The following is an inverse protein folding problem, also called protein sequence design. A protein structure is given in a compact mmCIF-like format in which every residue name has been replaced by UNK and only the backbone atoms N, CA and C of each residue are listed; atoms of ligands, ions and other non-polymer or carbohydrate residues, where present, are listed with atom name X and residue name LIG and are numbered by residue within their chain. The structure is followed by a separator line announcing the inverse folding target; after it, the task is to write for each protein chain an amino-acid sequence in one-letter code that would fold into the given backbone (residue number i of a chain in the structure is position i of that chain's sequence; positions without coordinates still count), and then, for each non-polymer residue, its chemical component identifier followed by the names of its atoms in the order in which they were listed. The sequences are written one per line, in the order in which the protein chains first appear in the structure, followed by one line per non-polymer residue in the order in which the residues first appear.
data_IF_601102562835
#
_entry.id   IF_601102562835
#
_cell.length_a   1.000
_cell.length_b   1.000
_cell.length_c   1.000
_cell.angle_alpha   90.00
_cell.angle_beta   90.00
_cell.angle_gamma   90.00
#
_symmetry.space_group_name_H-M   'P 1'
#
loop_
_entity.id
_entity.type
_entity.pdbx_description
1 polymer ?
#
# COMPACT_ATOMS: atom_id res chain seq x y z
N UNK A 1 -50.42 -12.47 -51.50
CA UNK A 1 -48.90 -12.65 -52.30
C UNK A 1 -47.94 -12.15 -51.59
N UNK A 2 -47.09 -12.74 -50.46
CA UNK A 2 -45.81 -11.64 -49.52
C UNK A 2 -44.99 -11.29 -50.47
N UNK A 3 -44.48 -9.78 -50.02
CA UNK A 3 -43.34 -9.31 -50.46
C UNK A 3 -42.13 -9.64 -50.62
N UNK A 4 -41.03 -9.49 -51.40
CA UNK A 4 -39.38 -10.33 -51.33
C UNK A 4 -39.06 -8.86 -50.24
N UNK A 5 -38.46 -9.94 -49.51
CA UNK A 5 -36.93 -8.99 -48.69
C UNK A 5 -36.02 -8.95 -49.04
N UNK A 6 -35.22 -7.81 -49.38
CA UNK A 6 -33.81 -7.78 -49.83
C UNK A 6 -33.03 -8.58 -48.67
N UNK A 7 -32.11 -9.69 -49.00
CA UNK A 7 -30.67 -9.88 -48.63
C UNK A 7 -30.21 -8.88 -48.67
N UNK A 8 -29.11 -8.39 -47.53
CA UNK A 8 -27.97 -7.82 -46.79
C UNK A 8 -26.85 -9.13 -46.44
N UNK A 9 -26.42 -9.22 -47.88
CA UNK A 9 -25.33 -9.97 -47.54
C UNK A 9 -23.92 -9.16 -46.51
N UNK A 10 -23.49 -9.46 -45.07
CA UNK A 10 -22.81 -9.18 -44.87
C UNK A 10 -21.75 -9.79 -44.86
N UNK A 11 -20.76 -9.10 -45.61
CA UNK A 11 -19.41 -9.38 -46.47
C UNK A 11 -18.35 -10.01 -44.77
N UNK A 12 -18.57 -11.24 -44.58
CA UNK A 12 -17.93 -12.15 -43.61
C UNK A 12 -16.14 -11.69 -43.72
N UNK A 13 -15.39 -10.61 -42.80
CA UNK A 13 -14.33 -10.15 -43.06
C UNK A 13 -13.56 -11.09 -42.15
N UNK A 14 -12.37 -12.10 -43.04
CA UNK A 14 -11.37 -12.59 -42.89
C UNK A 14 -10.83 -12.68 -41.78
N UNK A 15 -10.90 -12.96 -40.45
CA UNK A 15 -10.09 -12.84 -38.90
C UNK A 15 -8.83 -12.99 -39.48
N UNK A 16 -8.15 -12.41 -39.29
CA UNK A 16 -6.74 -12.98 -38.89
C UNK A 16 -6.28 -13.54 -37.89
N UNK A 17 -5.89 -14.87 -38.07
CA UNK A 17 -5.36 -15.89 -36.60
C UNK A 17 -4.70 -14.90 -36.00
N UNK A 18 -4.58 -14.07 -35.24
CA UNK A 18 -3.36 -13.92 -34.50
C UNK A 18 -3.09 -15.04 -33.16
N UNK A 19 -1.73 -15.30 -33.50
CA UNK A 19 -0.94 -15.88 -32.76
C UNK A 19 -1.44 -16.42 -31.39
N UNK A 20 -2.17 -17.90 -31.05
CA UNK A 20 -2.16 -18.32 -29.67
C UNK A 20 -1.35 -18.04 -28.73
N UNK A 21 -1.56 -17.08 -27.60
CA UNK A 21 -0.17 -16.99 -26.73
C UNK A 21 0.18 -18.54 -26.47
N UNK A 22 0.96 -18.69 -26.28
CA UNK A 22 1.56 -20.35 -25.41
C UNK A 22 1.29 -20.22 -24.43
N UNK A 23 0.51 -21.23 -23.49
CA UNK A 23 0.37 -21.18 -22.33
C UNK A 23 1.26 -21.73 -21.85
N UNK A 24 2.66 -20.85 -21.73
CA UNK A 24 3.66 -21.15 -20.28
C UNK A 24 2.73 -20.55 -18.99
N UNK A 25 3.04 -21.25 -17.93
CA UNK A 25 2.05 -20.76 -16.93
C UNK A 25 2.57 -19.69 -16.76
N UNK A 26 2.37 -18.54 -16.77
CA UNK A 26 3.33 -16.97 -15.94
C UNK A 26 3.19 -17.34 -14.42
N UNK A 27 4.54 -17.77 -13.84
CA UNK A 27 5.03 -17.64 -12.59
C UNK A 27 4.21 -16.18 -12.20
N UNK A 28 3.41 -16.77 -10.99
CA UNK A 28 2.94 -15.76 -10.13
C UNK A 28 3.46 -14.12 -10.15
N UNK A 29 3.96 -13.74 -11.30
CA UNK A 29 4.72 -12.02 -10.84
C UNK A 29 3.83 -11.46 -10.55
N UNK A 30 3.83 -10.79 -9.37
CA UNK A 30 3.68 -9.72 -8.70
C UNK A 30 2.80 -8.12 -9.88
N UNK A 31 1.92 -8.55 -9.87
CA UNK A 31 1.35 -7.86 -10.78
C UNK A 31 0.37 -6.56 -9.36
N UNK A 32 0.50 -5.46 -9.78
CA UNK A 32 -0.21 -4.14 -8.90
C UNK A 32 -1.44 -4.48 -9.60
N UNK A 33 -2.51 -4.61 -8.56
CA UNK A 33 -3.50 -4.76 -9.70
C UNK A 33 -4.03 -3.68 -9.33
N UNK A 34 -4.77 -2.95 -10.32
CA UNK A 34 -5.82 -1.98 -10.72
C UNK A 34 -7.39 -2.14 -10.51
N UNK A 35 -7.84 -1.74 -9.05
CA UNK A 35 -9.48 -2.15 -8.94
C UNK A 35 -10.11 -0.44 -9.03
N UNK A 36 -11.00 -0.71 -9.86
CA UNK A 36 -11.93 1.05 -9.61
C UNK A 36 -13.39 0.88 -9.38
N UNK A 37 -13.85 1.20 -7.97
CA UNK A 37 -14.57 1.02 -7.43
C UNK A 37 -15.94 1.69 -8.10
N UNK A 38 -16.98 1.57 -8.04
CA UNK A 38 -18.42 2.42 -7.97
C UNK A 38 -18.34 3.92 -8.00
N UNK A 39 -17.85 3.95 -6.67
CA UNK A 39 -17.95 5.39 -5.84
C UNK A 39 -16.21 6.04 -6.79
N UNK A 40 -15.96 5.37 -8.16
CA UNK A 40 -14.88 6.42 -8.75
C UNK A 40 -13.17 6.59 -7.98
N UNK A 41 -13.39 5.96 -6.68
CA UNK A 41 -11.98 5.50 -6.01
C UNK A 41 -11.55 4.23 -6.97
N UNK A 42 -9.95 4.62 -7.07
CA UNK A 42 -8.81 3.84 -7.89
C UNK A 42 -7.79 2.92 -6.53
N UNK A 43 -7.62 2.00 -6.89
CA UNK A 43 -6.95 1.31 -5.48
C UNK A 43 -5.79 0.20 -6.91
N UNK A 44 -4.59 0.60 -6.29
CA UNK A 44 -3.20 0.04 -6.12
C UNK A 44 -2.77 -1.45 -5.30
N UNK A 45 -3.40 -2.10 -5.45
CA UNK A 45 -2.79 -3.40 -4.32
C UNK A 45 -1.85 -3.47 -4.68
N UNK A 46 -1.35 -4.24 -3.52
CA UNK A 46 0.33 -4.27 -2.96
C UNK A 46 0.47 -5.66 -3.63
N UNK A 47 1.75 -6.05 -4.34
CA UNK A 47 2.50 -7.39 -4.58
C UNK A 47 2.14 -8.19 -3.08
N UNK A 48 1.76 -9.62 -3.57
CA UNK A 48 1.52 -10.56 -2.24
C UNK A 48 0.17 -10.52 -1.64
N UNK A 49 -0.20 -9.42 -1.77
CA UNK A 49 -1.77 -9.35 -1.15
C UNK A 49 -2.68 -10.31 -1.56
N UNK A 50 -3.09 -11.21 -0.49
CA UNK A 50 -4.30 -12.25 -0.77
C UNK A 50 -5.69 -11.61 -1.54
N UNK A 51 -6.03 -12.89 -2.76
CA UNK A 51 -7.44 -11.85 -3.34
C UNK A 51 -8.69 -11.98 -2.36
N UNK A 52 -8.91 -12.61 -1.15
CA UNK A 52 -9.44 -12.70 -0.01
C UNK A 52 -9.68 -10.85 0.81
N UNK A 53 -8.12 -10.28 0.92
CA UNK A 53 -7.36 -9.28 1.48
C UNK A 53 -8.53 -7.87 0.85
N UNK A 54 -8.33 -8.38 -0.63
CA UNK A 54 -8.90 -6.86 -1.49
C UNK A 54 -9.82 -5.93 -1.21
N UNK A 55 -10.95 -6.82 -0.46
CA UNK A 55 -12.29 -6.00 -0.06
C UNK A 55 -11.80 -5.53 0.87
N UNK A 56 -11.27 -5.22 1.49
CA UNK A 56 -10.55 -4.24 3.26
C UNK A 56 -10.21 -3.20 2.42
N UNK A 57 -9.58 -3.15 1.17
CA UNK A 57 -9.54 -1.85 0.90
C UNK A 57 -10.57 -0.72 0.04
N UNK A 58 -11.47 -1.41 0.11
CA UNK A 58 -12.55 -0.41 -0.41
C UNK A 58 -13.69 0.08 0.29
N UNK A 59 -13.54 1.85 0.50
CA UNK A 59 -13.77 2.11 1.48
C UNK A 59 -15.75 2.34 1.41
N UNK A 60 -16.19 1.94 0.95
CA UNK A 60 -17.42 1.21 1.02
C UNK A 60 -17.35 0.12 2.31
N UNK A 61 -16.45 -0.59 2.51
CA UNK A 61 -16.35 -1.35 3.78
C UNK A 61 -15.65 -0.87 4.96
N UNK A 62 -15.48 0.28 5.03
CA UNK A 62 -14.86 0.62 6.23
C UNK A 62 -15.82 1.05 7.50
N UNK A 63 -16.35 0.48 8.53
CA UNK A 63 -16.98 0.47 9.21
C UNK A 63 -17.58 2.26 10.09
N UNK A 64 -15.80 3.00 9.51
CA UNK A 64 -15.40 4.54 9.72
C UNK A 64 -15.55 5.49 8.88
N UNK A 65 -16.32 5.05 7.52
CA UNK A 65 -16.22 6.24 6.47
C UNK A 65 -16.33 7.40 6.78
N UNK A 66 -17.55 7.99 7.40
CA UNK A 66 -17.04 9.10 7.67
C UNK A 66 -15.99 9.71 8.01
N UNK A 67 -15.36 9.17 8.69
CA UNK A 67 -13.90 10.25 8.88
C UNK A 67 -12.81 9.83 7.43
N UNK A 68 -13.16 9.31 6.73
CA UNK A 68 -12.22 9.03 5.19
C UNK A 68 -13.33 10.10 4.44
N UNK A 69 -14.62 10.33 4.84
CA UNK A 69 -14.72 11.40 3.96
C UNK A 69 -14.92 12.93 4.75
N UNK A 70 -14.91 13.06 5.98
CA UNK A 70 -14.00 14.30 6.56
C UNK A 70 -12.39 14.20 6.03
N UNK A 71 -11.65 13.36 6.39
CA UNK A 71 -10.43 13.80 5.26
C UNK A 71 -10.11 14.29 4.09
N UNK A 72 -11.28 14.25 2.82
CA UNK A 72 -11.10 15.15 1.99
C UNK A 72 -11.43 17.14 2.23
N UNK A 73 -11.54 17.59 3.11
CA UNK A 73 -11.81 18.56 3.72
C UNK A 73 -10.74 19.02 4.26
N UNK A 74 -10.02 18.53 4.70
CA UNK A 74 -8.44 19.17 5.66
C UNK A 74 -7.36 19.95 4.53
N UNK A 75 -7.09 20.85 5.35
CA UNK A 75 -5.69 21.67 4.36
C UNK A 75 -4.68 21.11 4.31
N UNK A 76 -3.97 21.64 2.94
CA UNK A 76 -2.49 20.77 2.48
C UNK A 76 -1.94 20.85 3.58
N UNK A 77 -1.46 19.37 3.73
CA UNK A 77 -0.56 19.18 4.34
C UNK A 77 -0.81 19.02 6.29
N UNK A 78 -2.69 18.71 6.57
CA UNK A 78 -2.94 17.67 7.37
C UNK A 78 -2.94 15.94 7.32
N UNK A 79 -2.76 15.58 7.29
CA UNK A 79 -2.25 13.75 7.66
C UNK A 79 -3.23 13.41 7.75
N UNK A 80 -3.93 12.58 7.32
CA UNK A 80 -5.33 12.17 8.40
C UNK A 80 -4.88 10.11 8.68
N UNK A 81 -4.94 10.24 10.04
CA UNK A 81 -4.33 8.59 10.47
C UNK A 81 -5.67 8.12 11.00
N UNK A 82 -6.61 7.22 10.77
CA UNK A 82 -7.31 6.24 11.48
C UNK A 82 -6.82 4.98 11.35
N UNK A 83 -8.45 4.26 12.13
CA UNK A 83 -8.13 3.18 12.71
C UNK A 83 -9.63 2.55 11.77
N UNK A 84 -9.71 1.74 10.82
CA UNK A 84 -11.41 1.13 10.44
C UNK A 84 -11.26 -0.47 10.62
N UNK A 85 -12.43 -0.72 11.00
CA UNK A 85 -12.54 -2.14 10.91
C UNK A 85 -13.53 -2.68 9.75
N UNK A 86 -13.31 -3.28 8.95
CA UNK A 86 -13.69 -4.07 7.30
C UNK A 86 -13.54 -5.08 7.39
N UNK A 87 -13.77 -6.06 6.28
CA UNK A 87 -13.99 -7.55 6.20
C UNK A 87 -13.18 -7.73 4.84
N UNK A 88 -12.74 -9.55 5.15
CA UNK A 88 -12.20 -10.34 4.22
C UNK A 88 -13.20 -10.38 3.41
N UNK A 89 -12.96 -11.43 1.98
CA UNK A 89 -13.83 -11.51 0.85
C UNK A 89 -14.47 -12.95 1.99
N UNK A 90 -14.01 -13.64 2.97
CA UNK A 90 -14.68 -14.68 4.09
C UNK A 90 -15.82 -13.78 4.84
N UNK A 91 -15.94 -12.68 5.18
CA UNK A 91 -16.57 -11.96 6.39
C UNK A 91 -15.67 -11.86 7.61
N UNK A 92 -14.68 -12.59 7.90
CA UNK A 92 -13.94 -12.17 8.40
C UNK A 92 -13.42 -10.75 8.87
N UNK A 93 -13.76 -10.36 9.80
CA UNK A 93 -13.50 -9.09 10.34
C UNK A 93 -12.40 -8.58 11.14
N UNK A 94 -11.09 -7.62 10.58
CA UNK A 94 -10.14 -7.57 11.02
C UNK A 94 -10.11 -5.67 10.92
N UNK A 95 -8.87 -5.26 11.40
CA UNK A 95 -8.57 -3.76 11.54
C UNK A 95 -7.67 -3.20 10.32
N UNK A 96 -7.99 -2.40 9.86
CA UNK A 96 -6.94 -1.90 8.73
C UNK A 96 -6.49 -0.48 9.44
N UNK A 97 -5.59 0.26 9.29
CA UNK A 97 -5.08 1.83 9.25
C UNK A 97 -4.89 2.27 7.85
N UNK A 98 -5.26 3.28 8.42
CA UNK A 98 -5.56 4.52 6.91
C UNK A 98 -5.05 5.82 7.31
N UNK A 99 -3.84 6.21 6.21
CA UNK A 99 -2.97 6.88 6.26
C UNK A 99 -2.76 7.95 5.32
N UNK A 100 -3.09 8.83 5.39
CA UNK A 100 -2.58 9.67 4.32
C UNK A 100 -1.46 11.18 4.56
N UNK A 101 -0.18 10.69 3.32
CA UNK A 101 0.78 10.99 3.85
C UNK A 101 0.82 12.57 4.13
N UNK A 102 1.95 13.23 4.62
CA UNK A 102 1.67 14.76 4.78
C UNK A 102 3.05 14.90 3.95
N UNK A 103 3.22 15.86 2.94
CA UNK A 103 4.16 16.52 2.41
C UNK A 103 4.94 15.95 1.34
N UNK A 104 6.62 16.04 1.78
CA UNK A 104 7.70 15.80 0.73
C UNK A 104 7.56 14.51 -0.11
N UNK A 105 7.17 13.51 0.37
CA UNK A 105 7.46 11.86 -0.02
C UNK A 105 6.34 11.42 -0.61
N UNK A 106 6.31 10.71 -0.91
CA UNK A 106 4.88 10.04 -1.98
C UNK A 106 4.48 8.82 -1.22
N UNK A 107 2.84 8.68 -1.25
CA UNK A 107 2.73 7.22 -1.09
C UNK A 107 2.85 6.22 -1.53
N UNK A 108 3.41 6.46 -2.78
CA UNK A 108 4.15 5.10 -3.41
C UNK A 108 5.81 5.01 -2.47
N UNK A 109 6.79 5.68 -2.22
CA UNK A 109 7.16 5.36 -1.62
C UNK A 109 7.37 4.25 0.07
N UNK A 110 6.83 5.66 0.77
CA UNK A 110 6.35 4.59 1.98
C UNK A 110 5.81 2.93 2.12
N UNK A 111 5.15 2.92 1.16
CA UNK A 111 4.16 1.72 0.67
C UNK A 111 5.17 0.58 0.53
N UNK A 112 6.13 1.14 -0.46
CA UNK A 112 7.19 -0.09 -1.15
C UNK A 112 8.42 -0.10 -0.24
N UNK A 113 8.28 0.98 1.09
CA UNK A 113 9.63 0.91 1.68
C UNK A 113 9.18 -0.18 2.68
N UNK A 114 7.81 0.26 3.54
CA UNK A 114 7.32 -1.26 4.26
C UNK A 114 7.37 -2.61 3.42
N UNK A 115 6.94 -2.73 2.50
CA UNK A 115 7.29 -3.85 1.57
C UNK A 115 8.45 -4.56 1.89
N UNK A 116 9.59 -3.35 1.25
CA UNK A 116 10.91 -3.89 1.21
C UNK A 116 11.09 -4.26 2.75
N UNK A 117 11.08 -3.86 3.69
CA UNK A 117 11.42 -3.66 5.01
C UNK A 117 10.92 -5.09 5.72
N UNK A 118 9.50 -5.78 5.47
CA UNK A 118 9.19 -6.22 5.48
C UNK A 118 9.94 -8.13 4.87
N UNK A 119 10.22 -8.03 3.31
CA UNK A 119 11.03 -8.64 2.68
C UNK A 119 12.49 -8.75 3.49
N UNK A 120 13.22 -8.11 3.98
CA UNK A 120 14.07 -8.16 4.50
C UNK A 120 14.24 -8.51 6.24
N UNK A 121 13.17 -9.05 6.51
CA UNK A 121 12.73 -9.77 8.26
C UNK A 121 12.17 -8.50 9.19
N UNK A 122 12.08 -7.15 8.81
CA UNK A 122 11.69 -6.05 9.74
C UNK A 122 10.23 -5.85 9.95
N UNK A 123 9.60 -6.26 11.70
CA UNK A 123 8.53 -6.21 11.35
C UNK A 123 7.40 -4.95 10.78
N UNK A 124 6.81 -4.86 10.22
CA UNK A 124 6.10 -3.26 9.84
C UNK A 124 4.53 -3.83 9.93
N UNK A 125 4.08 -2.71 9.60
CA UNK A 125 2.67 -2.76 9.53
C UNK A 125 2.33 -3.82 7.85
N UNK A 126 1.41 -4.62 7.71
CA UNK A 126 1.00 -5.45 6.21
C UNK A 126 0.78 -4.11 5.20
N UNK A 127 1.54 -3.96 4.18
CA UNK A 127 1.01 -2.98 3.58
C UNK A 127 0.10 -3.84 2.27
N UNK A 128 -1.40 -3.23 2.45
CA UNK A 128 -2.42 -3.69 1.82
C UNK A 128 -2.71 -3.19 0.11
N UNK A 129 -2.13 -1.52 0.31
CA UNK A 129 -2.47 -1.25 -0.90
C UNK A 129 -2.50 0.79 -0.51
N UNK A 130 -2.76 1.41 -1.71
CA UNK A 130 -2.96 2.75 -2.04
C UNK A 130 -4.50 2.65 -2.30
N UNK A 131 -5.13 3.37 -2.04
CA UNK A 131 -6.90 4.11 -2.29
C UNK A 131 -6.41 5.73 -3.04
N UNK A 132 -6.84 5.67 -3.76
CA UNK A 132 -6.65 7.07 -4.57
C UNK A 132 -8.58 7.29 -5.03
N UNK A 133 -8.76 8.49 -4.07
CA UNK A 133 -10.04 9.56 -4.19
C UNK A 133 -10.14 9.67 -5.34
N UNK A 134 -11.10 10.44 -5.87
CA UNK A 134 -11.58 10.79 -7.60
C UNK A 134 -10.85 12.24 -7.38
N UNK A 135 -10.91 12.72 -6.27
CA UNK A 135 -10.19 14.05 -5.58
C UNK A 135 -9.01 14.20 -6.21
N UNK A 136 -8.30 13.03 -5.99
CA UNK A 136 -7.01 12.37 -6.33
C UNK A 136 -6.16 12.62 -5.35
N UNK A 137 -6.39 12.61 -3.79
CA UNK A 137 -6.35 12.08 -2.72
C UNK A 137 -5.71 10.58 -2.43
N UNK A 138 -4.64 10.25 -1.91
CA UNK A 138 -4.25 9.03 -1.98
C UNK A 138 -3.66 8.64 -0.37
N UNK A 139 -4.08 7.28 -0.18
CA UNK A 139 -4.24 6.61 1.25
C UNK A 139 -3.11 5.41 1.52
N UNK A 140 -2.40 5.19 1.84
CA UNK A 140 -1.53 3.94 2.20
C UNK A 140 -2.93 3.27 3.16
N UNK A 141 -3.05 1.88 2.69
CA UNK A 141 -3.75 0.86 3.86
C UNK A 141 -3.15 0.05 4.17
N UNK A 142 -3.11 -0.35 5.47
CA UNK A 142 -2.18 -1.14 6.05
C UNK A 142 -2.90 -1.91 7.05
N UNK A 143 -2.78 -3.41 7.21
CA UNK A 143 -3.13 -4.21 8.34
C UNK A 143 -2.92 -3.18 9.68
N UNK A 144 -3.97 -3.38 10.44
CA UNK A 144 -3.38 -2.95 11.65
C UNK A 144 -2.80 -3.56 12.92
N UNK A 145 -2.15 -2.94 13.49
CA UNK A 145 -0.74 -3.75 14.68
C UNK A 145 -1.97 -4.22 15.77
N UNK A 146 -2.47 -4.87 16.53
CA UNK A 146 -3.48 -4.95 17.43
C UNK A 146 -2.16 -5.16 18.86
N UNK A 147 -2.71 -4.97 19.93
CA UNK A 147 -2.09 -5.05 21.34
C UNK A 147 -0.94 -4.45 21.47
N UNK A 148 -0.55 -2.73 20.47
CA UNK A 148 0.58 -2.10 20.45
C UNK A 148 0.43 -0.70 21.51
N UNK A 149 1.28 -0.85 21.92
CA UNK A 149 1.98 0.13 22.44
C UNK A 149 2.95 0.99 22.39
N UNK A 150 3.30 2.14 22.36
CA UNK A 150 4.32 2.94 22.19
C UNK A 150 5.42 2.65 22.71
N UNK A 151 6.57 1.90 21.76
CA UNK A 151 7.95 1.89 22.75
C UNK A 151 8.73 3.19 22.88
N UNK A 152 10.29 3.35 23.45
CA UNK A 152 10.92 4.12 24.26
C UNK A 152 12.36 4.10 23.04
N UNK A 153 13.03 5.12 23.85
CA UNK A 153 14.36 5.37 23.02
C UNK A 153 15.43 4.04 22.91
N UNK A 154 15.00 3.12 24.09
CA UNK A 154 16.23 2.01 23.40
C UNK A 154 15.48 0.97 22.59
N UNK A 155 14.48 1.30 22.63
CA UNK A 155 13.81 0.25 21.21
C UNK A 155 14.36 0.88 20.03
N UNK A 156 14.03 2.02 19.75
CA UNK A 156 14.65 2.45 18.56
C UNK A 156 15.82 2.84 18.10
N UNK A 157 16.78 2.55 19.49
CA UNK A 157 18.19 2.61 19.46
C UNK A 157 18.74 1.07 18.52
N UNK A 158 17.97 0.04 19.32
CA UNK A 158 18.14 -1.23 18.76
C UNK A 158 17.96 -1.45 17.48
N UNK A 159 16.47 -0.93 16.90
CA UNK A 159 16.21 -0.99 15.37
C UNK A 159 16.77 -0.13 14.49
N UNK A 160 17.36 1.31 15.09
CA UNK A 160 17.87 1.85 14.17
C UNK A 160 19.49 1.02 13.72
N UNK A 161 20.30 0.36 14.21
CA UNK A 161 21.18 -0.20 14.26
C UNK A 161 20.85 -1.61 12.95
N UNK A 162 19.88 -2.07 13.10
CA UNK A 162 19.43 -3.41 12.45
C UNK A 162 19.54 -2.53 10.84
N UNK A 163 18.50 -1.22 11.20
CA UNK A 163 18.39 -0.66 9.42
C UNK A 163 19.63 -0.06 9.04
N UNK A 164 20.35 0.54 10.19
CA UNK A 164 21.72 1.09 9.03
C UNK A 164 22.21 -0.02 8.23
N UNK A 165 22.59 -1.18 9.52
CA UNK A 165 23.20 -2.29 8.98
C UNK A 165 22.66 -3.11 7.90
N UNK A 166 21.41 -3.07 7.47
CA UNK A 166 20.35 -3.36 5.90
C UNK A 166 20.52 -2.15 4.85
N UNK A 167 21.32 -1.46 5.02
CA UNK A 167 21.60 -0.30 4.23
C UNK A 167 20.58 1.07 3.71
N UNK A 168 19.92 0.84 5.40
CA UNK A 168 18.26 1.79 5.20
C UNK A 168 18.25 3.21 6.43
N UNK A 169 18.89 4.43 6.51
CA UNK A 169 18.72 5.39 6.81
C UNK A 169 17.28 5.59 7.59
N UNK A 170 17.25 5.50 8.50
CA UNK A 170 15.91 5.93 9.16
C UNK A 170 15.85 7.38 10.21
N UNK A 171 15.67 8.34 8.94
CA UNK A 171 16.06 9.50 9.27
C UNK A 171 14.83 10.41 10.66
N UNK A 172 13.57 9.53 10.82
CA UNK A 172 12.89 10.10 11.92
C UNK A 172 12.03 8.89 12.58
N UNK A 173 13.17 8.06 12.73
CA UNK A 173 12.81 6.78 13.62
C UNK A 173 12.16 7.41 15.40
N UNK A 174 12.85 8.29 15.56
CA UNK A 174 12.39 8.82 16.93
C UNK A 174 12.12 10.60 16.85
N UNK A 175 12.08 10.92 15.82
CA UNK A 175 11.93 12.57 15.81
C UNK A 175 10.56 13.36 16.18
N UNK A 176 10.86 14.08 16.91
CA UNK A 176 9.63 15.07 17.09
C UNK A 176 8.21 14.64 17.98
N UNK A 177 8.27 13.86 18.83
CA UNK A 177 7.17 13.50 20.01
C UNK A 177 6.21 12.58 19.07
N UNK A 178 6.99 11.76 18.14
CA UNK A 178 5.67 10.91 17.48
C UNK A 178 6.53 9.49 17.31
N UNK A 179 5.71 8.43 18.22
CA UNK A 179 6.41 7.57 18.23
C UNK A 179 5.96 6.40 16.27
N UNK A 180 7.19 6.54 15.52
CA UNK A 180 7.13 6.13 14.21
C UNK A 180 6.76 4.51 14.08
N UNK A 181 7.32 3.67 15.35
CA UNK A 181 7.37 2.35 15.72
C UNK A 181 6.38 1.95 16.92
N UNK A 182 5.94 0.94 16.93
CA UNK A 182 4.67 0.53 17.97
C UNK A 182 5.64 -0.91 18.42
N UNK A 183 5.70 -1.16 19.36
CA UNK A 183 5.73 -2.17 20.59
C UNK A 183 4.74 -3.21 21.26
N UNK A 184 4.77 -4.68 20.39
CA UNK A 184 4.12 -5.24 20.79
C UNK A 184 5.01 -6.40 21.84
N UNK A 185 4.22 -6.56 22.99
CA UNK A 185 4.89 -8.16 24.17
C UNK A 185 3.48 -9.33 23.91
N UNK A 186 4.29 -10.03 23.02
CA UNK A 186 3.61 -11.65 22.99
C UNK A 186 4.42 -12.21 23.95
N UNK A 187 4.06 -13.20 24.77
CA UNK A 187 4.56 -14.49 25.52
C UNK A 187 6.35 -14.14 26.24
N UNK A 188 6.36 -13.10 26.48
CA UNK A 188 7.20 -12.62 27.13
C UNK A 188 8.51 -12.49 26.34
N UNK A 189 8.23 -12.21 24.53
CA UNK A 189 8.84 -11.47 23.57
C UNK A 189 8.35 -9.95 23.16
N UNK A 190 9.21 -9.01 23.33
CA UNK A 190 9.75 -7.85 22.82
C UNK A 190 9.88 -8.01 21.45
N UNK A 191 8.85 -7.03 20.59
CA UNK A 191 9.00 -7.16 19.03
C UNK A 191 8.68 -5.26 18.80
N UNK A 192 9.39 -4.84 18.08
CA UNK A 192 9.27 -3.44 17.32
C UNK A 192 8.39 -3.89 15.95
N UNK A 193 7.50 -2.85 15.92
CA UNK A 193 6.68 -2.84 14.68
C UNK A 193 7.28 -1.39 14.11
N UNK A 194 7.82 -1.37 12.59
CA UNK A 194 8.20 0.02 12.23
C UNK A 194 6.58 0.15 11.08
N UNK A 195 5.99 1.61 11.42
CA UNK A 195 4.57 1.86 11.76
C UNK A 195 4.63 3.37 10.30
N UNK A 196 5.70 4.50 10.50
CA UNK A 196 5.90 5.45 9.79
C UNK A 196 7.27 5.58 8.98
N UNK A 197 7.28 4.99 7.82
CA UNK A 197 8.58 4.95 7.11
C UNK A 197 9.11 5.86 6.23
N UNK A 198 8.17 6.80 6.10
CA UNK A 198 7.99 8.36 5.42
C UNK A 198 9.57 8.37 5.27
N UNK A 199 10.72 9.11 5.40
CA UNK A 199 11.66 9.49 5.67
C UNK A 199 12.64 8.64 5.80
N UNK A 200 12.20 7.64 5.60
CA UNK A 200 13.41 6.53 5.35
C UNK A 200 14.20 6.23 3.99
N UNK A 201 15.16 5.98 3.96
CA UNK A 201 15.69 6.08 2.32
C UNK A 201 17.18 4.76 2.33
N UNK A 202 17.64 4.55 1.34
CA UNK A 202 18.87 3.74 0.92
C UNK A 202 19.90 4.54 1.54
N UNK A 203 20.87 3.91 1.79
CA UNK A 203 22.10 4.69 2.02
C UNK A 203 22.71 4.12 0.40
N UNK A 204 22.66 3.18 -0.11
CA UNK A 204 23.24 2.31 -1.50
C UNK A 204 22.31 2.72 -2.91
N UNK A 205 23.19 3.65 -3.25
CA UNK A 205 22.67 4.04 -4.64
C UNK A 205 21.63 2.85 -5.44
N UNK A 206 22.24 1.71 -5.25
CA UNK A 206 21.84 0.71 -6.43
C UNK A 206 21.13 -0.38 -5.92
N UNK A 207 20.28 0.43 -4.44
CA UNK A 207 19.61 -0.75 -4.03
C UNK A 207 18.26 -0.74 -5.21
N UNK A 208 17.25 -1.70 -4.77
CA UNK A 208 15.91 -1.63 -4.97
C UNK A 208 15.11 -0.60 -4.63
N UNK A 209 15.65 -0.23 -3.44
CA UNK A 209 14.80 0.74 -2.74
C UNK A 209 15.73 2.58 -2.87
N UNK A 210 16.86 2.55 -3.45
CA UNK A 210 16.77 3.58 -4.69
C UNK A 210 16.26 4.10 -6.13
N UNK A 211 16.41 2.95 -6.36
CA UNK A 211 15.77 3.29 -8.15
C UNK A 211 14.31 3.81 -8.35
N UNK A 212 13.47 3.76 -7.47
CA UNK A 212 13.03 5.14 -7.39
C UNK A 212 12.49 6.17 -7.67
N UNK A 213 13.69 6.81 -8.78
CA UNK A 213 13.78 8.28 -8.43
C UNK A 213 13.84 8.73 -6.80
N UNK A 214 14.64 7.89 -6.34
CA UNK A 214 15.19 8.07 -4.76
C UNK A 214 16.34 8.08 -3.89
N UNK A 215 16.84 8.59 -5.23
CA UNK A 215 18.54 9.37 -4.76
C UNK A 215 18.51 10.73 -4.25
N UNK A 216 18.59 11.32 -2.72
CA UNK A 216 18.86 12.94 -2.71
C UNK A 216 19.92 13.45 -3.70
N UNK A 217 19.91 13.81 -5.04
CA UNK A 217 20.85 14.61 -5.41
C UNK A 217 21.86 15.26 -4.76
N UNK A 218 23.40 14.30 -4.55
CA UNK A 218 24.23 15.07 -4.15
C UNK A 218 24.18 16.38 -4.69
N UNK A 219 24.26 17.61 -3.47
CA UNK A 219 24.98 18.39 -4.07
C UNK A 219 26.46 18.19 -4.73
N UNK A 220 26.99 18.69 -5.77
CA UNK A 220 27.99 18.92 -6.21
C UNK A 220 28.30 20.26 -6.15
#
# INVERSE_FOLDING_TARGET
MPAKKPEKILKTVPMKKTDTPSAKPRTNQSHVRLVKTSEGNRITVMPGVKNRDIPALIPGNWKNKQQYLQSGRYKKNHGTVFTATTADANGNKFRVRVRSIRGHYTTTHEIRMLAELRKLGFKTEQPLGIVQTPKKERFIVTRNIENAREGNMSDAREIWAKLVAAGIHPTDLYEYGKNNFLLVHEKGKKTVYLIDVEHYYALKRDSKLALGKMARKEKK
#
